data_IF_816014516922
#
_entry.id   IF_816014516922
#
_cell.length_a   1.000
_cell.length_b   1.000
_cell.length_c   1.000
_cell.angle_alpha   90.00
_cell.angle_beta   90.00
_cell.angle_gamma   90.00
#
_symmetry.space_group_name_H-M   'P 1'
#
loop_
_entity.id
_entity.type
_entity.pdbx_description
1 polymer ?
#
# COMPACT_ATOMS: atom_id res chain seq x y z
N UNK A 1 5.24 -2.58 -7.73
CA UNK A 1 6.07 -2.38 -7.11
C UNK A 1 5.74 -0.81 -6.05
N UNK A 2 5.97 -0.62 -4.79
CA UNK A 2 5.04 0.61 -4.45
C UNK A 2 5.77 0.68 -2.98
N UNK A 3 5.72 1.92 -2.66
CA UNK A 3 5.77 2.18 -1.26
C UNK A 3 4.41 2.93 -0.73
N UNK A 4 4.02 2.54 0.13
CA UNK A 4 3.08 2.62 1.19
C UNK A 4 3.41 2.88 2.50
N UNK A 5 2.85 4.55 3.14
CA UNK A 5 3.50 4.41 4.80
C UNK A 5 2.13 4.90 5.08
N UNK A 6 1.81 4.53 6.32
CA UNK A 6 0.80 5.28 7.05
C UNK A 6 1.23 5.73 8.72
N UNK A 7 0.04 6.68 9.16
CA UNK A 7 0.57 7.02 10.53
C UNK A 7 -0.76 6.79 11.02
N UNK A 8 -1.63 6.44 12.13
CA UNK A 8 -2.75 5.73 12.45
C UNK A 8 -2.99 7.34 13.41
N UNK A 9 -1.74 7.93 14.29
CA UNK A 9 -2.23 9.42 15.05
C UNK A 9 -2.75 10.23 14.04
N UNK A 10 -2.07 10.31 13.15
CA UNK A 10 -2.62 11.75 12.28
C UNK A 10 -3.66 10.96 10.93
N UNK A 11 -4.01 10.05 11.09
CA UNK A 11 -4.97 9.48 10.01
C UNK A 11 -4.38 9.77 8.68
N UNK A 12 -3.24 9.42 8.44
CA UNK A 12 -2.57 9.55 6.82
C UNK A 12 -2.36 8.48 6.45
N UNK A 13 -2.31 8.59 4.98
CA UNK A 13 -1.28 7.46 4.77
C UNK A 13 -0.80 7.99 3.08
N UNK A 14 0.44 8.11 2.64
CA UNK A 14 1.26 8.61 1.85
C UNK A 14 1.36 7.11 0.66
N UNK A 15 1.35 7.61 -0.90
CA UNK A 15 1.25 6.51 -1.33
C UNK A 15 2.82 7.40 -2.62
N UNK A 16 3.39 6.33 -3.41
CA UNK A 16 4.29 6.70 -4.50
C UNK A 16 3.33 6.92 -5.96
N UNK A 17 3.39 7.51 -6.50
CA UNK A 17 3.13 7.13 -8.04
C UNK A 17 3.37 6.15 -9.09
N UNK A 18 4.98 5.86 -8.68
CA UNK A 18 5.43 4.88 -9.90
C UNK A 18 5.28 3.28 -10.01
N UNK A 19 4.50 3.43 -11.47
CA UNK A 19 4.59 1.64 -12.18
C UNK A 19 5.93 1.51 -12.92
N UNK A 20 6.49 0.57 -13.00
CA UNK A 20 7.40 0.06 -13.61
C UNK A 20 7.10 -1.91 -13.77
N UNK A 21 7.33 -1.80 -15.13
CA UNK A 21 7.96 -3.44 -15.74
C UNK A 21 9.01 -4.05 -14.57
N UNK A 22 8.56 -5.03 -13.69
CA UNK A 22 9.43 -5.66 -12.84
C UNK A 22 10.28 -6.49 -13.35
N UNK A 23 10.51 -6.73 -14.51
CA UNK A 23 11.63 -7.84 -15.64
C UNK A 23 12.84 -7.02 -15.71
N UNK A 24 12.50 -5.21 -16.80
CA UNK A 24 13.27 -4.94 -17.59
C UNK A 24 13.57 -3.45 -16.05
N UNK A 25 12.34 -3.21 -15.48
CA UNK A 25 12.89 -1.80 -14.58
C UNK A 25 12.05 -0.83 -15.20
N UNK A 26 12.09 -0.99 -16.90
CA UNK A 26 11.50 -0.19 -17.30
C UNK A 26 10.07 0.99 -16.62
N UNK A 27 9.83 2.18 -17.35
CA UNK A 27 9.09 3.14 -16.29
C UNK A 27 8.20 2.99 -17.34
N UNK A 28 6.51 2.91 -16.68
CA UNK A 28 5.62 2.52 -17.68
C UNK A 28 4.85 4.20 -16.89
N UNK A 29 4.69 4.55 -16.09
CA UNK A 29 4.09 5.91 -15.62
C UNK A 29 4.30 6.59 -13.77
N UNK A 30 4.62 7.83 -13.98
CA UNK A 30 4.70 8.20 -12.70
C UNK A 30 3.61 8.76 -11.81
N UNK A 31 2.52 8.59 -12.70
CA UNK A 31 1.47 9.26 -12.61
C UNK A 31 0.54 8.78 -12.02
N UNK A 32 0.68 7.24 -11.52
CA UNK A 32 -0.82 6.15 -11.43
C UNK A 32 -1.33 6.34 -10.10
N UNK A 33 -2.56 6.40 -9.78
CA UNK A 33 -3.11 5.94 -8.17
C UNK A 33 -2.61 4.75 -7.67
N UNK A 34 -2.41 4.90 -6.36
CA UNK A 34 -2.49 3.45 -5.92
C UNK A 34 -3.36 3.72 -4.74
N UNK A 35 -4.13 4.02 -4.66
CA UNK A 35 -5.59 4.34 -4.16
C UNK A 35 -6.64 3.41 -4.79
N UNK A 36 -6.82 2.21 -3.91
CA UNK A 36 -8.20 1.51 -4.81
C UNK A 36 -9.73 1.75 -3.73
N UNK A 37 -10.51 2.10 -4.43
CA UNK A 37 -12.00 2.39 -3.56
C UNK A 37 -12.70 1.74 -3.95
N UNK A 38 -13.50 0.95 -3.59
CA UNK A 38 -14.55 -0.18 -3.46
C UNK A 38 -15.71 0.49 -2.58
N UNK A 39 -16.76 1.41 -2.48
CA UNK A 39 -17.81 1.49 -2.04
C UNK A 39 -17.18 2.56 -0.64
N UNK A 40 -17.54 1.48 0.81
CA UNK A 40 -16.83 2.46 1.67
C UNK A 40 -15.27 1.76 2.08
N UNK A 41 -14.76 0.70 1.30
CA UNK A 41 -13.25 0.12 1.41
C UNK A 41 -12.26 1.10 0.45
N UNK A 42 -11.11 1.62 1.48
CA UNK A 42 -10.30 2.30 0.96
C UNK A 42 -9.08 1.20 0.60
N UNK A 43 -8.67 0.51 -0.92
CA UNK A 43 -7.08 -0.06 -0.21
C UNK A 43 -6.06 0.79 -1.00
N UNK A 44 -4.90 0.24 -0.45
CA UNK A 44 -4.03 1.01 -0.59
C UNK A 44 -2.72 -0.17 -1.21
N UNK A 45 -2.30 -0.73 -2.14
CA UNK A 45 -1.64 -2.08 -2.56
C UNK A 45 -0.69 -2.05 -3.12
N UNK A 46 0.16 -2.93 -2.82
CA UNK A 46 1.89 -2.74 -2.86
C UNK A 46 2.04 -4.48 -3.75
N UNK A 47 2.81 -4.44 -4.73
CA UNK A 47 2.59 -5.79 -5.95
C UNK A 47 2.20 -5.57 -7.49
N UNK A 48 1.51 -6.73 -7.82
CA UNK A 48 1.50 -6.48 -8.99
C UNK A 48 -0.11 -5.78 -9.30
N UNK A 49 0.25 -4.67 -10.23
CA UNK A 49 -0.89 -3.73 -10.59
C UNK A 49 -2.55 -4.61 -10.70
N UNK A 50 -2.12 -5.69 -11.82
CA UNK A 50 -2.95 -6.88 -12.48
C UNK A 50 -3.25 -7.33 -11.57
N UNK A 51 -3.63 -7.59 -10.37
CA UNK A 51 -3.72 -7.86 -9.60
C UNK A 51 -4.89 -7.82 -8.45
N UNK A 52 -4.33 -6.47 -8.32
CA UNK A 52 -5.40 -5.32 -7.40
C UNK A 52 -6.81 -5.60 -7.42
N UNK A 53 -7.48 -6.00 -8.32
CA UNK A 53 -9.11 -5.80 -8.31
C UNK A 53 -9.19 -7.34 -7.79
N UNK A 54 -8.34 -8.55 -8.12
CA UNK A 54 -8.55 -9.89 -7.40
C UNK A 54 -8.52 -9.79 -5.80
N UNK A 55 -7.55 -8.99 -5.32
CA UNK A 55 -7.13 -9.13 -3.78
C UNK A 55 -8.76 -8.19 -3.42
N UNK A 56 -8.80 -6.96 -4.10
CA UNK A 56 -9.79 -5.99 -4.04
C UNK A 56 -11.15 -6.75 -3.52
N UNK A 57 -11.68 -7.83 -4.34
CA UNK A 57 -12.92 -9.06 -4.99
C UNK A 57 -12.76 -9.85 -3.07
N UNK A 58 -11.62 -10.73 -3.48
CA UNK A 58 -11.93 -11.43 -2.01
C UNK A 58 -11.92 -10.45 -0.86
N UNK A 59 -11.27 -9.91 -0.36
CA UNK A 59 -11.38 -9.39 0.49
C UNK A 59 -13.11 -8.46 1.09
N UNK A 60 -13.70 -8.36 0.00
CA UNK A 60 -14.97 -7.85 0.41
C UNK A 60 -15.99 -8.84 0.20
N UNK A 61 -15.57 -9.94 -0.53
CA UNK A 61 -16.60 -11.46 -0.06
C UNK A 61 -16.12 -11.67 1.15
N UNK A 62 -15.04 -11.66 1.75
CA UNK A 62 -14.62 -12.02 3.09
C UNK A 62 -14.16 -13.68 2.90
N UNK A 63 -13.82 -13.69 2.20
CA UNK A 63 -13.17 -14.91 1.41
C UNK A 63 -11.30 -15.05 1.86
N UNK A 64 -10.61 -16.48 1.72
CA UNK A 64 -10.00 -16.67 2.22
C UNK A 64 -8.91 -16.93 1.17
N UNK A 65 -9.27 -17.95 0.55
CA UNK A 65 -8.89 -18.57 -0.75
C UNK A 65 -8.70 -17.97 -1.80
N UNK A 66 -7.84 -17.32 -2.76
CA UNK A 66 -7.41 -17.15 -3.87
C UNK A 66 -6.24 -17.94 -4.50
N UNK A 67 -6.16 -17.00 -5.72
CA UNK A 67 -5.05 -17.41 -6.91
C UNK A 67 -3.43 -17.87 -5.91
N UNK A 68 -2.74 -19.01 -6.59
CA UNK A 68 -1.52 -18.86 -5.86
C UNK A 68 -0.43 -18.23 -6.29
N UNK A 69 -0.57 -17.49 -7.45
CA UNK A 69 0.44 -16.50 -7.82
C UNK A 69 0.38 -15.00 -7.25
N UNK A 70 -0.64 -14.80 -6.58
CA UNK A 70 -0.60 -13.50 -6.37
C UNK A 70 0.03 -13.34 -5.13
N UNK A 71 0.44 -12.41 -5.24
CA UNK A 71 1.82 -12.17 -4.50
C UNK A 71 1.45 -10.09 -4.20
N UNK A 72 0.25 -9.73 -3.20
CA UNK A 72 0.19 -8.33 -3.07
C UNK A 72 -0.17 -8.56 -1.50
N UNK A 73 0.44 -7.39 -0.97
CA UNK A 73 0.61 -6.57 0.02
C UNK A 73 -0.24 -5.48 0.45
N UNK A 74 -1.33 -5.22 0.88
CA UNK A 74 -2.12 -4.12 1.34
C UNK A 74 -2.58 -3.38 2.29
N UNK A 75 -2.60 -2.22 2.35
CA UNK A 75 -3.63 -1.46 3.49
C UNK A 75 -4.98 -1.38 3.49
N UNK A 76 -5.76 -1.70 4.45
CA UNK A 76 -7.48 -1.43 4.06
C UNK A 76 -7.57 -0.93 4.90
N UNK A 77 -8.77 0.39 4.72
CA UNK A 77 -9.20 1.09 5.35
C UNK A 77 -10.73 0.91 5.34
N UNK A 78 -11.31 0.28 6.40
CA UNK A 78 -12.90 0.16 6.70
C UNK A 78 -12.98 0.05 7.49
N UNK A 79 -14.27 0.91 7.95
CA UNK A 79 -14.78 0.68 9.56
C UNK A 79 -13.67 1.55 10.32
N UNK A 80 -13.17 2.67 9.84
CA UNK A 80 -12.63 3.33 10.58
C UNK A 80 -11.86 2.63 11.64
N UNK A 81 -11.12 1.64 10.99
CA UNK A 81 -9.72 0.49 11.25
C UNK A 81 -8.98 0.60 9.96
N UNK A 82 -7.51 0.21 10.39
CA UNK A 82 -6.73 0.33 9.20
C UNK A 82 -6.45 -1.26 9.72
N UNK A 83 -6.71 -2.38 8.59
CA UNK A 83 -5.78 -3.40 8.38
C UNK A 83 -4.70 -3.60 7.40
N UNK A 84 -3.63 -4.34 8.25
CA UNK A 84 -2.81 -5.09 6.69
C UNK A 84 -3.57 -6.05 6.46
N UNK A 85 -2.84 -6.43 4.85
CA UNK A 85 -3.11 -7.88 4.18
C UNK A 85 -2.28 -7.85 3.37
N UNK A 86 -2.42 -9.59 3.22
CA UNK A 86 -1.53 -10.14 2.40
C UNK A 86 -1.64 -11.04 1.84
N UNK A 87 -1.44 -11.50 0.37
CA UNK A 87 -1.74 -12.62 -0.70
C UNK A 87 -0.35 -13.33 -0.66
N UNK A 88 -0.43 -14.64 -0.27
CA UNK A 88 0.72 -15.68 -0.45
C UNK A 88 0.05 -17.15 -0.24
N UNK A 89 0.69 -17.76 -1.38
CA UNK A 89 0.66 -18.90 -1.36
C UNK A 89 -1.39 -19.57 -1.68
N UNK A 90 -1.65 -18.85 -2.26
CA UNK A 90 -3.72 -18.90 -2.12
C UNK A 90 -4.13 -18.60 -1.38
N UNK A 91 -3.45 -17.66 -0.08
CA UNK A 91 -4.27 -17.31 1.05
C UNK A 91 -3.86 -16.30 1.15
N UNK A 92 -5.52 -14.95 1.02
CA UNK A 92 -5.67 -13.55 1.51
C UNK A 92 -5.81 -14.01 3.31
N UNK A 93 -4.77 -13.34 3.87
CA UNK A 93 -5.01 -12.89 5.43
C UNK A 93 -4.84 -12.28 5.55
N UNK A 94 -5.72 -11.14 6.31
CA UNK A 94 -5.69 -9.68 7.03
C UNK A 94 -5.91 -9.56 8.47
N UNK A 95 -5.20 -9.05 9.13
CA UNK A 95 -5.34 -8.51 10.32
C UNK A 95 -5.54 -6.94 10.81
N UNK A 96 -5.90 -6.59 11.86
CA UNK A 96 -6.13 -4.98 12.41
C UNK A 96 -4.86 -4.44 12.70
N UNK A 97 -4.10 -3.13 11.68
CA UNK A 97 -2.43 -2.88 12.49
C UNK A 97 -2.66 -2.04 14.00
N UNK A 98 -1.82 -2.55 14.11
CA UNK A 98 -1.44 -1.81 15.82
C UNK A 98 -0.58 -1.33 16.26
N UNK A 99 0.38 -1.25 14.97
CA UNK A 99 1.47 0.27 15.34
C UNK A 99 1.27 1.61 14.59
N UNK A 100 1.58 2.46 15.43
CA UNK A 100 1.28 3.70 14.97
C UNK A 100 1.72 4.20 13.70
N UNK A 101 2.51 3.61 13.29
CA UNK A 101 3.75 3.41 12.24
C UNK A 101 3.89 2.80 11.11
N UNK A 102 3.91 2.65 10.27
CA UNK A 102 4.66 1.58 9.45
C UNK A 102 4.47 1.82 7.97
N UNK A 103 5.34 1.15 7.07
CA UNK A 103 5.09 1.11 5.61
C UNK A 103 5.04 -0.64 5.38
N UNK A 104 4.74 -0.73 3.56
CA UNK A 104 4.56 -1.73 3.30
C UNK A 104 5.22 -1.54 1.42
N UNK A 105 5.17 -2.24 0.64
CA UNK A 105 6.01 -2.27 -0.52
C UNK A 105 7.75 -2.56 -0.45
N UNK A 106 7.80 -2.29 -1.68
CA UNK A 106 9.23 -2.12 -2.43
C UNK A 106 10.17 -1.21 -1.23
N UNK A 107 10.00 -0.25 -1.28
CA UNK A 107 10.81 0.74 -0.21
C UNK A 107 10.10 0.61 1.05
N UNK A 108 9.76 -0.01 1.47
CA UNK A 108 9.28 -0.39 2.84
C UNK A 108 10.54 0.03 4.25
N UNK A 109 11.68 -0.81 3.95
CA UNK A 109 12.49 -0.46 4.61
C UNK A 109 12.79 0.73 5.04
N UNK A 110 13.08 1.63 3.82
CA UNK A 110 13.97 3.12 3.92
C UNK A 110 12.72 3.76 4.44
N UNK A 111 10.92 3.45 3.89
CA UNK A 111 10.45 4.05 4.70
C UNK A 111 10.14 3.97 5.91
N UNK A 112 9.99 3.01 6.79
CA UNK A 112 10.36 2.25 8.03
C UNK A 112 11.43 2.74 9.11
N UNK A 113 12.66 3.34 8.27
CA UNK A 113 13.67 3.86 8.73
C UNK A 113 13.36 5.48 9.03
N UNK A 114 12.39 5.96 8.10
CA UNK A 114 12.24 7.73 8.36
C UNK A 114 11.41 8.04 9.36
N UNK A 115 10.05 6.86 9.16
CA UNK A 115 9.07 7.03 10.22
C UNK A 115 9.33 6.55 11.66
N UNK A 116 10.28 6.10 11.61
CA UNK A 116 11.15 5.75 13.02
C UNK A 116 12.32 6.45 14.22
N UNK A 117 12.31 7.40 12.41
CA UNK A 117 12.96 8.80 12.76
C UNK A 117 12.25 10.01 12.98
N UNK A 118 11.01 9.68 13.37
CA UNK A 118 10.11 10.85 13.09
C UNK A 118 9.34 11.83 12.07
N UNK A 119 9.96 10.93 10.52
CA UNK A 119 9.14 11.63 9.28
C UNK A 119 7.42 11.20 9.63
N UNK A 120 6.99 11.96 8.59
CA UNK A 120 5.28 11.92 8.23
C UNK A 120 5.50 10.99 7.00
N UNK A 121 3.87 10.44 6.77
CA UNK A 121 4.14 9.30 5.54
C UNK A 121 4.66 9.69 4.68
N UNK A 122 4.27 10.92 4.10
CA UNK A 122 4.92 11.97 2.86
C UNK A 122 6.21 11.97 3.00
N UNK A 123 7.11 12.47 3.88
CA UNK A 123 8.46 12.63 3.91
C UNK A 123 8.92 10.93 4.06
N UNK A 124 8.28 9.72 4.27
CA UNK A 124 8.94 8.66 4.37
C UNK A 124 8.77 7.86 3.53
N UNK A 125 7.81 8.33 2.19
CA UNK A 125 7.85 7.88 1.03
C UNK A 125 8.72 8.86 0.48
N UNK A 126 9.07 9.58 0.44
CA UNK A 126 10.02 10.32 -0.15
C UNK A 126 11.41 10.26 -0.32
N UNK A 127 11.49 9.82 1.45
CA UNK A 127 12.63 9.15 1.22
C UNK A 127 13.33 8.16 0.73
N UNK A 128 12.05 7.19 0.39
CA UNK A 128 12.12 6.05 -0.49
C UNK A 128 12.30 5.85 -1.22
N UNK A 129 11.87 6.92 -1.94
CA UNK A 129 11.89 6.98 -3.79
C UNK A 129 13.31 7.74 -3.87
N UNK A 130 13.87 7.84 -3.10
CA UNK A 130 15.29 8.52 -3.27
C UNK A 130 16.25 7.40 -3.45
N UNK A 131 16.08 6.38 -2.64
CA UNK A 131 16.79 5.19 -2.65
C UNK A 131 16.16 3.68 -3.64
N UNK A 132 15.14 3.92 -3.57
CA UNK A 132 14.42 2.52 -3.88
C UNK A 132 13.91 3.03 -5.86
N UNK A 133 14.13 2.38 -7.24
CA UNK A 133 13.99 2.51 -7.84
C UNK A 133 12.59 2.37 -8.23
N UNK A 134 12.12 1.67 -7.64
CA UNK A 134 10.48 1.12 -8.15
C UNK A 134 9.81 2.23 -7.61
N UNK A 135 9.96 2.56 -6.42
CA UNK A 135 9.14 4.30 -5.81
C UNK A 135 9.58 5.42 -6.33
N UNK A 136 8.68 5.90 -7.06
CA UNK A 136 9.12 7.86 -7.34
C UNK A 136 7.88 8.39 -7.89
N UNK A 137 7.44 9.24 -8.24
CA UNK A 137 6.52 10.14 -9.47
C UNK A 137 6.38 10.80 -8.12
N UNK A 138 4.77 11.27 -8.20
CA UNK A 138 4.22 12.10 -7.03
C UNK A 138 3.99 11.81 -6.21
N UNK A 139 4.44 12.01 -4.84
CA UNK A 139 4.29 11.16 -3.48
C UNK A 139 2.52 12.27 -3.24
N UNK A 140 1.78 11.16 -2.80
CA UNK A 140 0.14 11.57 -2.77
C UNK A 140 -0.06 11.29 -1.27
N UNK A 141 -0.39 12.09 -0.74
CA UNK A 141 -1.10 12.06 1.09
C UNK A 141 -2.20 11.98 0.75
N UNK A 142 -2.84 11.00 1.71
CA UNK A 142 -4.61 10.11 1.49
C UNK A 142 -4.94 10.60 2.66
N UNK A 143 -6.26 11.04 3.17
CA UNK A 143 -6.26 11.26 4.62
C UNK A 143 -7.45 10.18 4.80
N UNK A 144 -7.38 9.16 6.31
CA UNK A 144 -8.74 8.35 6.10
C UNK A 144 -9.89 8.93 6.99
N UNK A 145 -10.99 8.81 6.61
CA UNK A 145 -12.34 9.70 7.15
C UNK A 145 -12.92 8.68 7.44
N UNK A 146 -13.64 8.48 8.75
CA UNK A 146 -14.34 7.90 9.06
C UNK A 146 -15.70 7.59 8.02
N UNK A 147 -15.72 8.24 7.39
CA UNK A 147 -17.36 8.86 6.28
C UNK A 147 -17.05 7.26 5.28
N UNK A 148 -15.72 6.88 5.70
CA UNK A 148 -15.61 6.13 4.09
C UNK A 148 -15.96 4.39 4.76
#
# INVERSE_FOLDING_TARGET
MTTVAYCLKSKTVATDSRIVDAATGELFTDTASKRYQRGRITLFMAGAVCDFEEVANTFIAGKHGCRKSLDVHALIWTGGKLFEAMADSGILSWHPVVADRGAIGSGSSYAQAALDAGATPFQAVKAAAKRNVFTGGKIVLHRLDNRQ
#
